data_IF_866118885460
#
_entry.id   IF_866118885460
#
_cell.length_a   1.000
_cell.length_b   1.000
_cell.length_c   1.000
_cell.angle_alpha   90.00
_cell.angle_beta   90.00
_cell.angle_gamma   90.00
#
_symmetry.space_group_name_H-M   'P 1'
#
loop_
_entity.id
_entity.type
_entity.pdbx_description
1 polymer ?
#
# COMPACT_ATOMS: atom_id res chain seq x y z
N UNK A 1 6.49 14.25 -20.80
CA UNK A 1 7.67 14.23 -19.93
C UNK A 1 8.30 12.95 -20.52
N UNK A 2 9.98 13.01 -19.99
CA UNK A 2 11.04 12.64 -20.40
C UNK A 2 10.90 10.93 -19.94
N UNK A 3 10.10 10.45 -19.88
CA UNK A 3 10.32 9.43 -18.67
C UNK A 3 11.51 8.03 -19.51
N UNK A 4 11.38 7.76 -20.41
CA UNK A 4 12.05 7.16 -21.28
C UNK A 4 13.48 7.54 -20.46
N UNK A 5 14.42 8.95 -21.04
CA UNK A 5 15.47 9.35 -20.49
C UNK A 5 15.91 9.15 -18.79
N UNK A 6 14.75 9.71 -18.33
CA UNK A 6 14.99 9.47 -16.83
C UNK A 6 15.24 8.09 -16.32
N UNK A 7 13.84 7.19 -16.84
CA UNK A 7 14.71 5.85 -16.49
C UNK A 7 15.94 4.98 -16.74
N UNK A 8 16.41 5.49 -17.83
CA UNK A 8 17.24 5.18 -18.56
C UNK A 8 18.85 5.41 -17.41
N UNK A 9 18.29 6.99 -17.55
CA UNK A 9 19.25 7.40 -16.44
C UNK A 9 19.55 6.76 -14.52
N UNK A 10 18.32 6.46 -13.94
CA UNK A 10 18.28 6.08 -12.91
C UNK A 10 19.05 4.27 -13.40
N UNK A 11 18.54 3.68 -14.55
CA UNK A 11 18.84 1.99 -14.55
C UNK A 11 20.72 2.48 -14.33
N UNK A 12 20.90 3.15 -15.47
CA UNK A 12 22.74 3.13 -15.41
C UNK A 12 23.14 3.23 -13.70
N UNK A 13 22.73 4.51 -13.22
CA UNK A 13 22.97 4.94 -11.41
C UNK A 13 22.72 3.06 -10.52
N UNK A 14 22.02 2.72 -10.91
CA UNK A 14 22.05 1.36 -9.99
C UNK A 14 22.42 0.69 -10.40
N UNK A 15 22.82 0.21 -11.77
CA UNK A 15 23.67 -0.74 -12.50
C UNK A 15 25.39 -0.61 -12.07
N UNK A 16 25.53 0.78 -11.71
CA UNK A 16 27.02 1.06 -11.31
C UNK A 16 26.77 0.68 -9.63
N UNK A 17 25.98 1.10 -8.92
CA UNK A 17 25.74 0.88 -7.52
C UNK A 17 25.72 -0.79 -7.16
N UNK A 18 25.01 -0.99 -7.96
CA UNK A 18 25.21 -2.67 -7.72
C UNK A 18 25.96 -3.93 -8.02
N UNK A 19 26.93 -2.97 -8.68
CA UNK A 19 28.04 -3.54 -9.81
C UNK A 19 27.68 -4.67 -10.80
N UNK A 20 26.31 -4.41 -11.38
CA UNK A 20 25.56 -5.42 -12.35
C UNK A 20 26.58 -4.64 -13.93
N UNK A 21 25.88 -5.78 -14.84
CA UNK A 21 26.27 -5.14 -16.29
C UNK A 21 25.27 -4.39 -16.56
N UNK A 22 25.74 -3.58 -18.19
CA UNK A 22 24.54 -2.65 -18.31
C UNK A 22 23.74 -2.90 -18.93
N UNK A 23 22.68 -2.97 -18.07
CA UNK A 23 21.16 -3.30 -18.15
C UNK A 23 20.61 -2.68 -19.05
N UNK A 24 19.30 -3.39 -19.92
CA UNK A 24 18.83 -2.41 -20.86
C UNK A 24 17.36 -2.37 -20.70
N UNK A 25 16.66 -1.58 -20.71
CA UNK A 25 15.03 -1.64 -20.46
C UNK A 25 14.61 -1.78 -21.87
N UNK A 26 13.77 -2.69 -22.20
CA UNK A 26 12.62 -3.36 -23.36
C UNK A 26 12.19 -2.31 -24.05
N UNK A 27 12.01 -2.35 -25.07
CA UNK A 27 10.42 -0.72 -25.69
C UNK A 27 9.42 -1.36 -25.00
N UNK A 28 8.93 -2.36 -24.62
CA UNK A 28 7.64 -2.94 -23.73
C UNK A 28 7.53 -1.88 -22.38
N UNK A 29 8.22 -2.62 -21.56
CA UNK A 29 9.15 -1.85 -20.16
C UNK A 29 8.77 -0.34 -20.25
N UNK A 30 9.42 0.13 -21.39
CA UNK A 30 9.19 1.83 -21.45
C UNK A 30 7.83 1.79 -21.59
N UNK A 31 7.61 1.23 -22.96
CA UNK A 31 5.55 1.58 -23.02
C UNK A 31 4.47 1.64 -21.86
N UNK A 32 5.02 0.49 -21.23
CA UNK A 32 4.37 0.40 -19.87
C UNK A 32 4.65 1.45 -18.70
N UNK A 33 5.91 1.99 -18.44
CA UNK A 33 6.14 3.17 -17.95
C UNK A 33 5.67 4.49 -18.59
N UNK A 34 5.53 4.39 -20.07
CA UNK A 34 4.81 5.79 -20.81
C UNK A 34 3.35 5.72 -20.37
N UNK A 35 2.88 4.90 -20.14
CA UNK A 35 1.25 4.98 -19.90
C UNK A 35 0.73 4.49 -18.71
N UNK A 36 1.66 4.51 -17.82
CA UNK A 36 1.11 4.57 -16.28
C UNK A 36 1.21 6.35 -15.81
N UNK A 37 0.24 6.20 -14.43
CA UNK A 37 -0.04 7.55 -13.98
C UNK A 37 1.50 7.46 -12.54
N UNK A 38 2.32 8.41 -12.51
CA UNK A 38 3.18 8.79 -11.75
C UNK A 38 2.72 9.54 -10.38
N UNK A 39 2.07 9.31 -10.00
CA UNK A 39 0.90 10.25 -8.16
C UNK A 39 2.62 11.27 -7.59
N UNK A 40 3.30 10.50 -7.41
CA UNK A 40 4.44 10.84 -7.19
C UNK A 40 5.99 11.13 -7.78
N UNK A 41 5.36 11.44 -9.19
CA UNK A 41 6.31 11.91 -10.75
C UNK A 41 7.66 11.22 -10.78
N UNK A 42 8.90 11.42 -9.78
CA UNK A 42 10.01 10.73 -10.20
C UNK A 42 10.64 9.95 -9.16
N UNK A 43 10.00 9.94 -7.86
CA UNK A 43 10.84 9.04 -6.78
C UNK A 43 9.96 8.04 -6.87
N UNK A 44 9.13 7.91 -7.13
CA UNK A 44 7.77 6.55 -7.62
C UNK A 44 8.63 5.35 -8.83
N UNK A 45 8.62 6.89 -10.23
CA UNK A 45 9.75 5.72 -11.44
C UNK A 45 11.17 5.43 -10.47
N UNK A 46 11.78 6.22 -9.61
CA UNK A 46 13.10 5.78 -8.94
C UNK A 46 13.04 4.33 -8.52
N UNK A 47 11.64 4.46 -7.61
CA UNK A 47 11.90 3.25 -7.11
C UNK A 47 10.82 1.64 -8.06
N UNK A 48 10.51 1.98 -8.77
CA UNK A 48 10.27 0.93 -9.80
C UNK A 48 11.35 0.52 -10.25
N UNK A 49 12.23 1.68 -11.05
CA UNK A 49 13.65 1.03 -11.91
C UNK A 49 14.61 0.24 -10.95
N UNK A 50 14.35 1.06 -9.71
CA UNK A 50 15.71 0.14 -8.60
C UNK A 50 14.78 -1.32 -8.12
N UNK A 51 14.07 -1.72 -8.05
CA UNK A 51 13.25 -3.14 -7.74
C UNK A 51 13.25 -3.48 -8.87
N UNK A 52 13.35 -3.30 -10.62
CA UNK A 52 13.38 -3.80 -11.46
C UNK A 52 15.07 -4.33 -11.88
N UNK A 53 15.92 -3.69 -11.69
CA UNK A 53 17.53 -3.50 -11.29
C UNK A 53 17.94 -4.65 -10.51
N UNK A 54 17.35 -4.65 -9.30
CA UNK A 54 17.36 -5.78 -8.22
C UNK A 54 16.86 -6.85 -8.73
N UNK A 55 15.57 -7.35 -9.07
CA UNK A 55 15.14 -8.20 -9.22
C UNK A 55 14.96 -8.99 -10.88
N UNK A 56 15.86 -8.78 -11.68
CA UNK A 56 15.69 -8.53 -12.81
C UNK A 56 17.31 -9.00 -13.19
N UNK A 57 17.69 -10.74 -13.03
CA UNK A 57 18.95 -11.22 -13.45
C UNK A 57 19.63 -11.13 -14.73
N UNK A 58 18.63 -10.89 -15.51
CA UNK A 58 18.47 -10.49 -16.72
C UNK A 58 19.44 -9.13 -17.16
N UNK A 59 20.38 -9.14 -18.35
CA UNK A 59 20.78 -7.94 -19.32
C UNK A 59 19.21 -6.89 -20.09
N UNK A 60 18.18 -7.40 -20.20
CA UNK A 60 17.67 -6.88 -20.13
C UNK A 60 16.16 -6.77 -19.26
N UNK A 61 15.64 -5.27 -19.10
CA UNK A 61 14.88 -5.50 -18.08
C UNK A 61 13.42 -5.10 -19.12
N UNK A 62 12.65 -6.36 -18.84
CA UNK A 62 11.33 -6.63 -19.41
C UNK A 62 10.04 -5.58 -18.76
N UNK A 63 9.06 -5.67 -19.17
CA UNK A 63 7.53 -5.16 -18.88
C UNK A 63 6.95 -5.94 -17.29
N UNK A 64 7.32 -7.14 -17.54
CA UNK A 64 7.14 -8.11 -16.54
C UNK A 64 8.16 -7.68 -14.84
N UNK A 65 9.36 -7.08 -15.25
CA UNK A 65 10.03 -6.88 -14.63
C UNK A 65 9.37 -5.50 -13.47
N UNK A 66 8.98 -4.58 -14.85
CA UNK A 66 8.33 -3.19 -13.97
C UNK A 66 6.88 -3.98 -13.58
N UNK A 67 7.16 -3.56 -11.95
CA UNK A 67 5.83 -3.92 -10.88
C UNK A 67 4.92 -2.14 -9.98
N UNK A 68 4.19 -2.21 -10.70
CA UNK A 68 3.74 -0.54 -10.72
C UNK A 68 3.26 -0.79 -9.37
N UNK A 69 2.86 -0.31 -8.19
CA UNK A 69 1.93 -0.31 -7.73
C UNK A 69 0.59 -0.58 -7.44
N UNK A 70 0.23 0.05 -8.42
CA UNK A 70 -1.49 -0.40 -8.74
C UNK A 70 -1.70 -1.90 -9.12
N UNK A 71 -0.54 -1.87 -9.66
CA UNK A 71 -0.76 -3.80 -10.64
C UNK A 71 -0.36 -4.78 -9.43
N UNK A 72 -0.14 -4.03 -8.76
CA UNK A 72 0.25 -5.37 -7.20
C UNK A 72 -1.25 -6.09 -6.58
N UNK A 73 -1.92 -5.20 -7.09
CA UNK A 73 -3.42 -5.51 -6.75
C UNK A 73 -4.08 -6.02 -7.52
N UNK A 74 -3.50 -6.61 -8.72
CA UNK A 74 -4.38 -7.24 -9.56
C UNK A 74 -3.84 -8.81 -10.07
N UNK A 75 -2.47 -9.63 -9.69
CA UNK A 75 -2.06 -10.92 -9.96
C UNK A 75 -1.58 -11.04 -8.29
N UNK A 76 -1.68 -10.73 -7.56
CA UNK A 76 -1.75 -11.56 -5.77
C UNK A 76 -2.95 -10.87 -5.14
N UNK A 77 -4.12 -11.80 -4.64
CA UNK A 77 -4.61 -11.95 -3.47
C UNK A 77 -5.94 -10.91 -4.28
N UNK A 78 -6.53 -11.81 -4.12
CA UNK A 78 -8.32 -11.75 -4.51
C UNK A 78 -9.29 -11.12 -3.10
N UNK A 79 -8.45 -10.98 -2.22
CA UNK A 79 -8.74 -10.51 -0.79
C UNK A 79 -9.20 -8.78 -0.16
N UNK A 80 -8.95 -8.20 -0.75
CA UNK A 80 -9.01 -7.11 -0.48
C UNK A 80 -9.56 -5.95 -1.25
N UNK A 81 -10.59 -6.30 -1.75
CA UNK A 81 -11.41 -5.49 -2.70
C UNK A 81 -12.17 -4.51 -1.66
N UNK A 82 -11.58 -2.97 -1.39
CA UNK A 82 -12.27 -2.26 -0.87
C UNK A 82 -12.11 -0.88 -0.44
N UNK A 83 -10.87 -0.70 -1.06
CA UNK A 83 -9.65 0.47 -0.56
C UNK A 83 -9.12 1.27 -1.45
N UNK A 84 -9.62 1.38 -3.09
CA UNK A 84 -9.27 1.69 -4.19
C UNK A 84 -10.51 3.03 -4.21
N UNK A 85 -10.33 4.28 -3.80
CA UNK A 85 -11.03 5.46 -3.84
C UNK A 85 -9.50 6.39 -3.37
N UNK A 86 -9.28 7.20 -4.48
CA UNK A 86 -8.00 8.01 -4.69
C UNK A 86 -8.58 8.79 -4.07
N UNK A 87 -7.50 9.10 -3.03
CA UNK A 87 -6.96 10.92 -2.04
C UNK A 87 -5.48 10.02 -1.81
N UNK A 88 -4.98 11.40 -2.03
CA UNK A 88 -3.37 11.69 -1.18
C UNK A 88 -4.08 11.11 -0.07
N UNK A 89 -3.62 9.76 0.80
CA UNK A 89 -4.34 9.61 1.92
C UNK A 89 -3.13 10.20 2.49
N UNK A 90 -2.98 11.28 3.57
CA UNK A 90 -2.16 11.40 4.42
C UNK A 90 -1.73 9.89 5.32
N UNK A 91 -0.47 9.83 5.82
CA UNK A 91 -0.15 8.88 6.91
C UNK A 91 -1.12 9.01 8.07
N UNK A 92 -1.32 9.79 8.21
CA UNK A 92 -2.62 10.03 9.60
C UNK A 92 -3.60 9.18 9.30
N UNK A 93 -4.62 9.29 7.66
CA UNK A 93 -5.06 8.75 6.60
C UNK A 93 -5.10 6.94 6.93
N UNK A 94 -3.99 6.78 6.54
CA UNK A 94 -3.36 5.22 6.38
C UNK A 94 -3.57 4.65 7.71
N UNK A 95 -2.46 5.05 8.95
CA UNK A 95 -3.01 5.10 9.96
C UNK A 95 -4.11 4.98 10.23
N UNK A 96 -4.73 5.50 10.07
CA UNK A 96 -6.44 5.48 11.56
C UNK A 96 -7.07 4.82 10.15
N UNK A 97 -7.18 4.28 9.13
CA UNK A 97 -7.44 3.17 8.56
C UNK A 97 -6.97 1.63 9.08
N UNK A 98 -5.67 1.66 9.46
CA UNK A 98 -5.38 0.40 9.79
C UNK A 98 -5.57 0.03 11.78
N UNK A 99 -5.38 1.08 11.94
CA UNK A 99 -6.02 1.27 13.60
C UNK A 99 -7.33 0.72 13.55
N UNK A 100 -8.27 1.68 12.65
CA UNK A 100 -9.49 0.93 12.76
C UNK A 100 -9.71 -0.62 12.84
N UNK A 101 -9.24 -1.39 11.72
CA UNK A 101 -9.35 -2.19 11.05
C UNK A 101 -8.99 -3.58 12.14
N UNK A 102 -7.37 -2.96 12.88
CA UNK A 102 -7.12 -3.92 13.92
C UNK A 102 -7.97 -3.48 15.36
N UNK A 103 -8.47 -2.55 15.80
CA UNK A 103 -9.62 -1.98 16.73
C UNK A 103 -10.53 -3.35 16.80
N UNK A 104 -11.23 -3.36 15.05
CA UNK A 104 -12.39 -4.32 14.83
C UNK A 104 -12.03 -5.13 14.94
N UNK A 105 -11.32 -5.90 14.50
CA UNK A 105 -10.59 -7.35 14.38
C UNK A 105 -10.78 -7.54 16.17
N UNK A 106 -10.02 -6.76 16.71
CA UNK A 106 -9.80 -7.24 18.24
C UNK A 106 -10.80 -7.14 19.01
N UNK A 107 -11.87 -6.49 19.02
CA UNK A 107 -13.17 -6.13 19.61
C UNK A 107 -14.10 -7.34 19.19
N UNK A 108 -13.80 -8.22 18.07
CA UNK A 108 -14.96 -8.80 17.72
C UNK A 108 -14.68 -10.46 18.27
N UNK A 109 -12.85 -10.48 18.46
CA UNK A 109 -12.36 -11.39 18.96
C UNK A 109 -12.20 -11.29 20.40
N UNK A 110 -12.88 -10.29 21.45
CA UNK A 110 -12.66 -10.08 22.34
C UNK A 110 -14.03 -10.46 23.28
N UNK A 111 -14.09 -10.80 24.49
CA UNK A 111 -15.39 -10.63 24.80
C UNK A 111 -15.77 -9.69 25.60
N UNK A 112 -15.14 -8.83 25.81
CA UNK A 112 -15.24 -7.26 26.69
C UNK A 112 -13.87 -6.19 26.08
N UNK A 113 -14.42 -5.54 25.91
CA UNK A 113 -13.88 -4.05 25.53
C UNK A 113 -12.48 -4.11 26.62
N UNK A 114 -12.38 -4.44 27.95
CA UNK A 114 -11.41 -4.48 28.92
C UNK A 114 -10.73 -5.26 28.00
N UNK A 115 -10.77 -7.08 27.88
CA UNK A 115 -10.06 -7.66 27.34
C UNK A 115 -9.23 -7.20 26.06
N UNK A 116 -9.97 -6.41 25.30
CA UNK A 116 -9.51 -5.68 24.09
C UNK A 116 -7.96 -4.79 23.78
N UNK A 117 -8.66 -3.91 25.28
CA UNK A 117 -7.64 -3.28 25.22
C UNK A 117 -5.62 -3.41 25.76
N UNK A 118 -6.64 -4.89 27.19
CA UNK A 118 -5.33 -5.68 27.30
C UNK A 118 -4.36 -6.41 25.95
N UNK A 119 -5.02 -6.72 25.19
CA UNK A 119 -4.52 -7.32 24.00
C UNK A 119 -3.96 -6.19 23.33
N UNK A 120 -4.33 -5.36 23.37
CA UNK A 120 -3.77 -4.14 22.29
C UNK A 120 -2.74 -3.35 23.19
N UNK A 121 -2.27 -4.09 24.24
CA UNK A 121 -1.60 -3.40 25.32
C UNK A 121 -1.65 -1.92 25.57
N UNK A 122 -3.00 -1.17 25.48
CA UNK A 122 -3.39 0.20 25.60
C UNK A 122 -4.15 0.73 26.63
N UNK A 123 -4.65 1.47 27.43
CA UNK A 123 -5.49 1.97 28.54
C UNK A 123 -6.93 1.47 28.47
N UNK A 124 -7.65 0.85 28.68
CA UNK A 124 -9.12 1.10 28.80
C UNK A 124 -9.83 2.78 28.31
N UNK A 125 -9.33 3.65 28.95
CA UNK A 125 -9.58 4.93 28.60
C UNK A 125 -9.38 4.98 27.12
N UNK A 126 -7.48 5.01 26.87
CA UNK A 126 -7.47 4.96 25.23
C UNK A 126 -8.09 4.30 24.02
N UNK A 127 -8.73 2.87 24.50
CA UNK A 127 -9.50 2.54 23.46
C UNK A 127 -10.95 2.80 23.13
N UNK A 128 -11.75 3.14 24.69
CA UNK A 128 -12.47 4.14 24.66
C UNK A 128 -12.99 5.20 23.77
N UNK A 129 -11.85 6.09 23.96
CA UNK A 129 -11.41 7.63 22.56
C UNK A 129 -11.12 6.97 21.69
N UNK A 130 -10.50 5.95 21.29
CA UNK A 130 -10.15 5.43 19.97
C UNK A 130 -11.83 5.03 19.35
N UNK A 131 -12.59 4.11 20.06
CA UNK A 131 -13.69 3.57 19.58
C UNK A 131 -14.79 5.08 19.27
N UNK A 132 -14.75 5.90 20.21
CA UNK A 132 -15.67 7.22 19.76
C UNK A 132 -15.21 8.14 18.49
N UNK A 133 -13.46 8.29 18.74
CA UNK A 133 -13.14 8.54 17.03
C UNK A 133 -13.51 8.19 15.69
N UNK A 134 -13.35 6.87 16.01
CA UNK A 134 -13.72 5.97 14.85
C UNK A 134 -15.53 5.55 14.71
N UNK A 135 -15.90 5.78 15.92
CA UNK A 135 -17.61 5.93 15.85
C UNK A 135 -18.12 4.55 15.70
N UNK A 136 -17.24 3.55 16.31
CA UNK A 136 -17.91 1.59 16.18
C UNK A 136 -18.62 1.96 17.25
N UNK A 137 -19.64 0.88 16.90
CA UNK A 137 -21.03 0.60 17.50
C UNK A 137 -20.68 -0.76 17.56
N UNK A 138 -21.21 -1.20 18.97
CA UNK A 138 -21.79 -2.49 19.21
C UNK A 138 -23.31 -3.22 18.80
N UNK A 139 -23.30 -4.37 17.83
CA UNK A 139 -24.49 -4.30 17.48
C UNK A 139 -25.55 -5.17 18.27
N UNK A 140 -26.54 -4.82 19.11
CA UNK A 140 -27.63 -5.65 19.88
C UNK A 140 -27.75 -6.24 19.77
N UNK A 141 -27.77 -7.25 18.36
CA UNK A 141 -28.39 -8.36 17.85
C UNK A 141 -27.34 -9.53 17.82
N UNK A 142 -26.19 -8.78 17.29
CA UNK A 142 -24.72 -9.67 16.91
C UNK A 142 -23.78 -9.38 17.41
N UNK A 143 -23.25 -9.97 18.76
CA UNK A 143 -22.19 -9.73 19.03
C UNK A 143 -20.83 -9.16 18.75
N UNK A 144 -20.85 -8.50 17.49
CA UNK A 144 -20.11 -7.89 16.75
C UNK A 144 -20.17 -6.85 16.42
N UNK A 145 -18.66 -5.57 15.91
CA UNK A 145 -19.10 -4.65 16.06
C UNK A 145 -18.81 -4.34 14.82
N UNK A 146 -19.88 -3.20 14.14
CA UNK A 146 -19.75 -2.56 12.90
C UNK A 146 -19.79 -0.92 12.94
N UNK A 147 -19.59 -1.01 12.16
CA UNK A 147 -18.92 0.93 11.37
C UNK A 147 -20.02 1.22 11.48
N UNK A 148 -20.43 3.06 11.91
CA UNK A 148 -21.54 3.67 11.94
C UNK A 148 -21.14 4.16 10.59
N UNK A 149 -21.57 4.17 9.43
CA UNK A 149 -21.58 4.96 8.09
C UNK A 149 -22.75 6.17 8.22
N UNK A 150 -22.82 7.02 7.92
CA UNK A 150 -23.52 8.17 7.98
C UNK A 150 -23.86 7.93 6.41
N UNK A 151 -25.48 7.31 5.90
CA UNK A 151 -25.48 7.31 4.44
C UNK A 151 -25.98 9.21 4.37
N UNK A 152 -24.68 9.83 4.20
CA UNK A 152 -25.41 10.81 3.17
C UNK A 152 -24.73 11.49 2.12
#
# INVERSE_FOLDING_TARGET
MDIPLLARSFLQHFNRKLGKADQTISSAAIAKLYNSSWPGNVRELKNVIERASVLSDSDEIGADAILLSHETTSHGNRINSGLAKGSTNSLKDIVGFYEREILLDTLNSSPSIRKAAQRLSISHTALLKKIEKYKLQCGNKTNRWIKNEPQN
#
